data_IF_003909722631
#
_entry.id   IF_003909722631
#
_cell.length_a   1.000
_cell.length_b   1.000
_cell.length_c   1.000
_cell.angle_alpha   90.00
_cell.angle_beta   90.00
_cell.angle_gamma   90.00
#
_symmetry.space_group_name_H-M   'P 1'
#
loop_
_entity.id
_entity.type
_entity.pdbx_description
1 polymer ?
#
# COMPACT_ATOMS: atom_id res chain seq x y z
N UNK A 1 -7.92 20.63 3.01
CA UNK A 1 -6.69 21.22 3.87
C UNK A 1 -5.93 19.19 4.10
N UNK A 2 -5.62 18.89 2.67
CA UNK A 2 -4.88 17.35 2.12
C UNK A 2 -3.52 17.50 2.48
N UNK A 3 -3.45 17.09 4.35
CA UNK A 3 -1.77 16.78 4.43
C UNK A 3 -1.22 15.55 3.84
N UNK A 4 -0.47 15.83 2.52
CA UNK A 4 0.28 15.50 1.88
C UNK A 4 1.61 15.33 3.10
N UNK A 5 2.07 13.86 3.61
CA UNK A 5 3.12 13.80 4.37
C UNK A 5 3.82 12.81 3.46
N UNK A 6 4.62 14.06 3.18
CA UNK A 6 6.11 13.74 2.42
C UNK A 6 6.89 13.12 2.78
N UNK A 7 6.90 11.71 2.72
CA UNK A 7 8.03 10.54 3.50
C UNK A 7 8.30 10.22 1.74
N UNK A 8 9.99 10.85 1.80
CA UNK A 8 10.68 10.75 0.28
C UNK A 8 11.19 9.10 -0.15
N UNK A 9 10.50 8.30 -0.02
CA UNK A 9 10.75 6.42 -0.14
C UNK A 9 9.95 6.39 -1.25
N UNK A 10 9.54 6.52 -2.30
CA UNK A 10 8.58 5.67 -3.75
C UNK A 10 7.73 4.40 -2.50
N UNK A 11 6.74 5.43 -1.98
CA UNK A 11 5.48 4.86 -1.21
C UNK A 11 4.88 5.54 -1.92
N UNK A 12 4.04 4.85 -2.37
CA UNK A 12 2.79 5.47 -3.64
C UNK A 12 1.76 6.62 -2.90
N UNK A 13 1.45 7.31 -3.53
CA UNK A 13 0.55 8.60 -3.06
C UNK A 13 -0.50 8.10 -1.92
N UNK A 14 -0.85 7.21 -1.58
CA UNK A 14 -2.03 6.59 -0.39
C UNK A 14 -1.47 5.53 -0.03
N UNK A 15 -1.83 5.28 1.33
CA UNK A 15 -0.94 4.35 2.22
C UNK A 15 -2.11 4.87 3.67
N UNK A 16 -1.89 3.45 3.89
CA UNK A 16 -3.10 3.17 4.91
C UNK A 16 -2.44 1.60 5.78
N UNK A 17 -2.76 1.20 7.26
CA UNK A 17 -2.34 0.32 7.60
C UNK A 17 -3.67 -0.56 6.77
N UNK A 18 -3.64 -2.27 6.66
CA UNK A 18 -4.69 -2.82 6.20
C UNK A 18 -5.53 -3.05 7.50
N UNK A 19 -6.57 -3.22 6.94
CA UNK A 19 -7.67 -3.71 7.40
C UNK A 19 -7.98 -4.94 7.78
N UNK A 20 -7.64 -5.73 6.84
CA UNK A 20 -7.38 -7.27 6.72
C UNK A 20 -6.30 -7.47 7.57
N UNK A 21 -5.73 -7.19 7.68
CA UNK A 21 -4.21 -7.75 8.39
C UNK A 21 -4.33 -8.25 10.07
N UNK A 22 -4.88 -9.24 10.44
CA UNK A 22 -4.91 -9.58 11.89
C UNK A 22 -3.49 -10.29 12.88
N UNK A 23 -2.94 -9.30 12.62
CA UNK A 23 -1.65 -9.49 13.56
C UNK A 23 -0.52 -10.78 12.89
N UNK A 24 -0.95 -10.97 11.77
CA UNK A 24 -0.11 -11.87 11.35
C UNK A 24 1.74 -11.62 12.02
N UNK A 25 2.59 -12.10 11.34
CA UNK A 25 3.41 -12.32 11.44
C UNK A 25 3.95 -10.90 10.48
N UNK A 26 4.52 -9.69 10.12
CA UNK A 26 5.23 -9.40 9.13
C UNK A 26 6.36 -9.01 9.38
N UNK A 27 7.37 -9.89 8.47
CA UNK A 27 8.71 -9.83 8.32
C UNK A 27 9.38 -9.64 7.04
N UNK A 28 8.43 -10.60 6.38
CA UNK A 28 8.66 -10.91 5.37
C UNK A 28 8.32 -9.67 4.40
N UNK A 29 9.37 -8.87 3.26
CA UNK A 29 8.85 -7.99 2.74
C UNK A 29 7.79 -8.75 1.41
N UNK A 30 6.84 -8.21 1.10
CA UNK A 30 5.45 -8.85 0.30
C UNK A 30 4.64 -9.77 1.12
N UNK A 31 4.77 -10.32 2.53
CA UNK A 31 4.13 -11.12 2.80
C UNK A 31 2.46 -10.72 2.84
N UNK A 32 2.25 -9.10 3.53
CA UNK A 32 1.20 -8.83 3.29
C UNK A 32 0.38 -7.97 2.16
N UNK A 33 1.10 -8.21 0.65
CA UNK A 33 0.57 -7.76 -0.51
C UNK A 33 -0.84 -8.34 -0.41
N UNK A 34 -1.07 -9.68 -0.57
CA UNK A 34 -2.56 -10.15 -0.60
C UNK A 34 -3.56 -9.48 -0.03
N UNK A 35 -3.36 -9.27 1.35
CA UNK A 35 -4.67 -8.63 1.98
C UNK A 35 -4.58 -6.52 1.38
N UNK A 36 -3.71 -6.22 1.40
CA UNK A 36 -3.61 -5.04 0.39
C UNK A 36 -4.17 -5.34 -0.74
N UNK A 37 -3.83 -6.20 -1.48
CA UNK A 37 -4.55 -6.17 -3.16
C UNK A 37 -6.11 -6.18 -3.13
N UNK A 38 -6.60 -7.19 -1.54
CA UNK A 38 -7.79 -7.22 -1.51
C UNK A 38 -8.40 -6.36 -0.79
N UNK A 39 -7.86 -5.56 -0.30
CA UNK A 39 -8.35 -3.83 -0.01
C UNK A 39 -8.05 -2.89 -1.32
N UNK A 40 -7.95 -3.15 -2.55
CA UNK A 40 -7.56 -2.29 -3.47
C UNK A 40 -6.17 -1.73 -3.79
N UNK A 41 -4.98 -2.00 -3.09
CA UNK A 41 -4.15 -1.66 -3.15
C UNK A 41 -3.04 -2.31 -3.41
N UNK A 42 -2.07 -1.51 -4.10
CA UNK A 42 -1.03 -2.56 -4.90
C UNK A 42 -0.03 -3.35 -4.46
N UNK A 43 0.19 -2.68 -3.19
CA UNK A 43 1.35 -3.43 -2.67
C UNK A 43 1.07 -3.07 -0.64
N UNK A 44 1.98 -3.69 -0.30
CA UNK A 44 1.73 -3.60 1.43
C UNK A 44 3.28 -4.16 1.66
N UNK A 45 3.90 -3.05 2.52
CA UNK A 45 5.03 -3.38 3.15
C UNK A 45 4.93 -3.20 4.97
N UNK A 46 5.95 -4.30 5.65
CA UNK A 46 6.15 -4.47 6.98
C UNK A 46 6.85 -3.37 7.68
N UNK A 47 6.15 -2.67 8.08
CA UNK A 47 6.74 -1.67 9.15
C UNK A 47 7.17 -1.80 10.19
N UNK A 48 6.39 -2.47 10.84
CA UNK A 48 6.94 -3.55 12.23
C UNK A 48 6.36 -5.49 12.12
N UNK A 49 6.92 -6.07 13.21
CA UNK A 49 6.54 -7.73 13.15
C UNK A 49 4.92 -7.69 13.00
N UNK A 50 4.35 -6.86 13.37
CA UNK A 50 3.21 -7.21 13.23
C UNK A 50 1.98 -5.93 12.14
N UNK A 51 2.69 -4.97 11.55
CA UNK A 51 1.87 -3.58 10.99
C UNK A 51 2.08 -3.71 9.42
N UNK A 52 1.51 -4.26 8.80
CA UNK A 52 0.88 -4.35 6.95
C UNK A 52 0.42 -2.80 7.07
N UNK A 53 1.08 -1.84 6.57
CA UNK A 53 0.99 -0.62 5.54
C UNK A 53 0.81 -1.21 3.93
N UNK A 54 0.07 -0.60 3.50
CA UNK A 54 -0.60 -0.87 2.13
C UNK A 54 -0.47 0.39 1.33
N UNK A 55 0.25 0.58 0.12
CA UNK A 55 0.67 1.51 -0.71
C UNK A 55 -0.53 1.04 -1.95
N UNK A 56 -0.71 2.35 -2.58
CA UNK A 56 -1.48 2.60 -3.48
C UNK A 56 -0.22 3.55 -4.17
N UNK A 57 0.03 3.23 -5.95
CA UNK A 57 0.94 4.05 -6.91
C UNK A 57 -0.24 4.66 -7.22
N UNK A 58 -0.95 5.62 -7.01
CA UNK A 58 -1.44 6.97 -8.01
C UNK A 58 -0.50 7.14 -9.51
N UNK A 59 -0.54 5.97 -10.16
CA UNK A 59 0.05 7.10 -11.22
C UNK A 59 -0.43 8.61 -11.71
N UNK A 60 0.27 9.21 -11.88
CA UNK A 60 0.64 10.64 -12.68
C UNK A 60 -0.55 11.06 -13.21
N UNK A 61 -1.61 11.09 -13.39
CA UNK A 61 -2.86 10.66 -13.89
C UNK A 61 -2.87 10.72 -15.24
N UNK A 62 -2.34 9.28 -15.62
CA UNK A 62 -2.31 8.98 -17.22
C UNK A 62 -2.15 7.07 -17.20
N UNK A 63 -2.99 7.01 -16.36
CA UNK A 63 -3.70 5.43 -17.19
C UNK A 63 -5.44 5.29 -17.14
N UNK A 64 -6.15 6.44 -18.08
CA UNK A 64 -7.50 6.03 -18.24
C UNK A 64 -7.23 4.22 -18.64
N UNK A 65 -8.33 3.21 -18.54
CA UNK A 65 -8.44 2.45 -19.32
C UNK A 65 -7.95 3.05 -21.07
N UNK A 66 -6.32 2.24 -21.32
CA UNK A 66 -6.14 2.74 -22.80
C UNK A 66 -5.23 1.45 -23.31
N UNK A 67 -6.40 0.23 -22.91
CA UNK A 67 -5.95 -0.80 -24.29
C UNK A 67 -7.19 -1.37 -24.21
N UNK A 68 -8.32 -1.22 -24.97
CA UNK A 68 -8.96 -2.65 -26.14
C UNK A 68 -9.85 -1.64 -26.85
#
# INVERSE_FOLDING_TARGET
MLLLSSDLGSYGCEHQRSSTWLNETCINRGTCNVPCRKEGFDNGTCRSYFTCICSRNCGDGSNPASIS
#
